data_IF_543509663514
#
_entry.id   IF_543509663514
#
_cell.length_a   1.000
_cell.length_b   1.000
_cell.length_c   1.000
_cell.angle_alpha   90.00
_cell.angle_beta   90.00
_cell.angle_gamma   90.00
#
_symmetry.space_group_name_H-M   'P 1'
#
loop_
_entity.id
_entity.type
_entity.pdbx_description
1 polymer ?
#
# COMPACT_ATOMS: atom_id res chain seq x y z
N UNK A 1 2.84 0.80 19.01
CA UNK A 1 1.48 0.67 19.99
C UNK A 1 1.05 1.02 21.00
N UNK A 2 1.94 1.75 21.89
CA UNK A 2 1.39 2.48 22.99
C UNK A 2 0.44 3.90 22.83
N UNK A 3 1.40 4.30 21.44
CA UNK A 3 0.48 5.63 21.01
C UNK A 3 -1.08 5.33 20.54
N UNK A 4 -0.84 4.14 19.64
CA UNK A 4 -1.87 3.46 18.75
C UNK A 4 -3.37 2.88 19.94
N UNK A 5 -2.98 2.43 20.55
CA UNK A 5 -3.46 1.95 22.09
C UNK A 5 -4.70 3.43 22.52
N UNK A 6 -3.91 4.58 22.65
CA UNK A 6 -4.46 5.24 23.48
C UNK A 6 -4.77 6.49 22.81
N UNK A 7 -4.86 6.28 21.28
CA UNK A 7 -5.48 7.37 20.38
C UNK A 7 -6.99 6.71 20.30
N UNK A 8 -8.14 7.71 20.14
CA UNK A 8 -9.39 7.15 19.72
C UNK A 8 -9.74 7.78 18.76
N UNK A 9 -9.23 6.52 17.46
CA UNK A 9 -9.51 6.62 15.84
C UNK A 9 -10.21 5.97 16.02
N UNK A 10 -11.35 6.19 14.81
CA UNK A 10 -12.33 5.12 14.08
C UNK A 10 -11.42 4.23 12.87
N UNK A 11 -10.78 4.83 12.12
CA UNK A 11 -9.92 3.74 10.65
C UNK A 11 -8.52 4.44 11.40
N UNK A 12 -7.83 3.27 10.71
CA UNK A 12 -5.92 3.65 10.51
C UNK A 12 -6.18 2.87 9.17
N UNK A 13 -5.59 3.46 8.41
CA UNK A 13 -5.16 3.26 6.87
C UNK A 13 -3.32 3.05 7.52
N UNK A 14 -2.27 1.90 6.96
CA UNK A 14 -1.16 2.11 6.45
C UNK A 14 -0.83 1.46 5.26
N UNK A 15 0.26 2.35 4.74
CA UNK A 15 0.25 2.56 3.34
C UNK A 15 1.07 1.38 3.21
N UNK A 16 0.48 0.10 2.60
CA UNK A 16 1.05 -0.42 1.73
C UNK A 16 1.58 0.01 0.58
N UNK A 17 1.72 -1.49 -0.12
CA UNK A 17 2.07 -1.70 -1.46
C UNK A 17 1.74 -3.29 -2.10
N UNK A 18 1.09 -3.12 -3.66
CA UNK A 18 1.14 -4.77 -4.28
C UNK A 18 2.88 -5.83 -4.62
N UNK A 19 3.55 -4.86 -4.16
CA UNK A 19 5.07 -5.29 -3.62
C UNK A 19 5.03 -6.55 -2.91
N UNK A 20 4.01 -6.08 -1.46
CA UNK A 20 4.07 -6.80 -0.39
C UNK A 20 3.75 -8.29 -0.80
N UNK A 21 3.03 -8.31 -1.74
CA UNK A 21 2.40 -9.55 -2.38
C UNK A 21 2.85 -10.56 -3.49
N UNK A 22 4.02 -9.76 -4.22
CA UNK A 22 4.71 -10.25 -4.72
C UNK A 22 6.71 -10.13 -4.95
N UNK A 23 7.42 -11.19 -5.56
CA UNK A 23 8.52 -11.39 -5.49
C UNK A 23 9.48 -11.22 -6.14
N UNK A 24 9.63 -9.87 -7.08
CA UNK A 24 10.30 -9.23 -8.20
C UNK A 24 11.56 -9.25 -7.72
N UNK A 25 12.44 -9.55 -8.60
CA UNK A 25 13.98 -9.30 -8.73
C UNK A 25 14.47 -7.47 -8.36
N UNK A 26 15.36 -7.44 -7.51
CA UNK A 26 15.44 -6.23 -7.17
C UNK A 26 14.76 -5.21 -5.88
N UNK A 27 13.66 -5.73 -5.95
CA UNK A 27 12.43 -5.45 -4.10
C UNK A 27 12.59 -6.01 -3.04
N UNK A 28 13.82 -6.67 -3.01
CA UNK A 28 13.56 -7.86 -1.93
C UNK A 28 13.35 -6.90 -0.66
N UNK A 29 14.47 -6.09 -0.56
CA UNK A 29 14.18 -5.28 1.37
C UNK A 29 12.75 -4.54 1.47
N UNK A 30 12.29 -4.02 0.08
CA UNK A 30 11.01 -3.08 0.05
C UNK A 30 9.68 -4.38 -0.01
N UNK A 31 9.81 -4.89 -0.23
CA UNK A 31 8.50 -6.48 -0.25
C UNK A 31 8.47 -7.02 0.82
N UNK A 32 9.76 -7.23 1.53
CA UNK A 32 9.72 -7.53 2.84
C UNK A 32 9.16 -6.81 3.26
N UNK A 33 9.55 -5.64 3.51
CA UNK A 33 8.86 -4.09 4.71
C UNK A 33 7.68 -3.88 4.53
N UNK A 34 7.14 -3.79 2.94
CA UNK A 34 5.81 -4.23 2.96
C UNK A 34 4.86 -5.34 3.27
N UNK A 35 5.15 -6.21 3.48
CA UNK A 35 5.07 -7.75 3.91
C UNK A 35 4.94 -7.47 5.45
N UNK A 36 5.53 -7.03 6.04
CA UNK A 36 5.59 -6.59 6.72
C UNK A 36 4.62 -5.79 7.84
N UNK A 37 4.44 -4.66 7.02
CA UNK A 37 3.48 -3.54 7.48
C UNK A 37 1.85 -4.96 7.17
N UNK A 38 1.68 -5.45 6.38
CA UNK A 38 0.59 -6.20 6.05
C UNK A 38 0.12 -7.17 7.40
N UNK A 39 1.35 -7.73 7.74
CA UNK A 39 1.29 -8.61 8.82
C UNK A 39 1.34 -7.61 10.57
N UNK A 40 1.90 -6.41 10.73
CA UNK A 40 1.31 -5.43 11.64
C UNK A 40 -0.01 -5.13 11.71
N UNK A 41 -0.69 -5.04 10.85
CA UNK A 41 -2.19 -4.39 10.70
C UNK A 41 -2.77 -5.43 10.72
N UNK A 42 -2.56 -6.59 10.45
CA UNK A 42 -3.32 -8.15 10.71
C UNK A 42 -2.90 -8.29 12.29
N UNK A 43 -2.06 -7.84 13.02
CA UNK A 43 -1.80 -8.33 14.35
C UNK A 43 -2.47 -7.42 14.94
N UNK A 44 -2.23 -6.11 14.68
CA UNK A 44 -3.00 -5.12 15.45
C UNK A 44 -4.95 -4.65 15.62
N UNK A 45 -4.90 -5.90 14.40
CA UNK A 45 -6.42 -5.48 14.31
C UNK A 45 -7.08 -6.47 15.33
N UNK A 46 -6.51 -7.42 15.58
CA UNK A 46 -6.96 -8.47 17.18
C UNK A 46 -6.08 -7.95 18.49
N UNK A 47 -5.38 -6.68 18.26
CA UNK A 47 -5.31 -5.88 20.18
C UNK A 47 -5.61 -4.61 19.91
N UNK A 48 -6.42 -3.86 18.97
CA UNK A 48 -6.95 -2.58 19.05
C UNK A 48 -8.25 -3.12 18.97
N UNK A 49 -8.98 -2.98 20.09
CA UNK A 49 -10.50 -2.66 19.85
C UNK A 49 -11.55 -1.54 19.39
N UNK A 50 -12.67 -1.58 18.72
CA UNK A 50 -13.39 -0.63 18.44
C UNK A 50 -12.37 0.77 17.21
N UNK A 51 -11.54 -0.07 17.00
CA UNK A 51 -10.62 0.75 15.23
C UNK A 51 -10.40 -0.26 13.96
N UNK A 52 -10.79 0.07 12.91
CA UNK A 52 -10.52 -0.76 12.22
C UNK A 52 -9.12 -0.13 11.53
N UNK A 53 -8.66 -1.45 11.50
CA UNK A 53 -7.09 -0.93 10.89
C UNK A 53 -7.45 -1.76 9.36
N UNK A 54 -6.48 -0.89 8.29
CA UNK A 54 -6.30 -1.87 7.04
C UNK A 54 -4.70 -1.21 6.47
N UNK A 55 -4.30 -2.45 5.68
CA UNK A 55 -2.99 -2.16 5.21
C UNK A 55 -3.49 -1.51 3.32
N UNK A 56 -3.32 -0.65 3.29
CA UNK A 56 -3.75 0.29 1.95
C UNK A 56 -2.49 0.29 0.90
N UNK A 57 -2.82 -0.48 -0.08
CA UNK A 57 -2.10 -0.62 -1.38
C UNK A 57 -2.83 0.58 -2.40
N UNK A 58 -2.00 1.87 -2.59
CA UNK A 58 -2.64 3.00 -3.39
C UNK A 58 -2.45 3.04 -4.74
N UNK A 59 -1.85 1.71 -5.41
CA UNK A 59 -1.56 1.41 -6.97
C UNK A 59 0.38 2.50 -7.30
N UNK A 60 0.26 2.37 -8.35
CA UNK A 60 1.89 3.16 -8.50
C UNK A 60 1.50 4.94 -8.68
N UNK A 61 1.88 5.36 -8.25
CA UNK A 61 1.83 7.02 -8.38
C UNK A 61 3.25 7.97 -8.87
N UNK A 62 2.76 8.76 -9.58
CA UNK A 62 4.01 9.83 -9.84
C UNK A 62 4.82 10.36 -8.57
N UNK A 63 6.00 9.95 -8.55
CA UNK A 63 6.38 10.29 -7.41
C UNK A 63 7.94 10.61 -8.19
N UNK A 64 8.78 11.45 -7.26
CA UNK A 64 10.96 10.77 -7.56
C UNK A 64 10.83 9.57 -7.39
N UNK A 65 10.53 8.67 -6.75
CA UNK A 65 10.55 7.41 -6.61
C UNK A 65 10.48 6.44 -7.64
N UNK A 66 9.10 6.48 -8.13
CA UNK A 66 8.73 6.08 -9.12
C UNK A 66 9.22 6.64 -10.44
N UNK A 67 9.84 7.98 -10.71
CA UNK A 67 10.58 8.18 -11.68
C UNK A 67 11.91 8.06 -12.41
N UNK A 68 12.79 7.62 -10.75
CA UNK A 68 13.87 6.40 -10.68
C UNK A 68 13.64 5.24 -11.40
N UNK A 69 12.96 5.15 -10.67
CA UNK A 69 12.78 3.29 -11.29
C UNK A 69 12.34 3.48 -12.55
N UNK A 70 11.57 4.47 -13.16
CA UNK A 70 11.35 4.20 -14.85
C UNK A 70 12.18 4.31 -15.74
N UNK A 71 13.35 5.63 -15.27
CA UNK A 71 14.29 6.23 -16.19
C UNK A 71 15.68 6.08 -16.05
N UNK A 72 16.26 5.64 -14.47
CA UNK A 72 17.29 5.37 -14.49
C UNK A 72 17.67 4.14 -13.88
N UNK A 73 16.76 3.11 -13.35
CA UNK A 73 16.86 1.50 -13.61
C UNK A 73 17.22 0.94 -14.74
N UNK A 74 18.05 0.13 -14.57
CA UNK A 74 18.21 -1.14 -16.16
C UNK A 74 17.10 -1.90 -16.17
N UNK A 75 16.17 -1.86 -17.62
CA UNK A 75 15.07 -2.71 -17.28
C UNK A 75 15.44 -4.38 -17.77
N UNK A 76 16.91 -4.24 -18.21
CA UNK A 76 17.59 -5.79 -18.51
C UNK A 76 17.73 -6.42 -17.42
N UNK A 77 18.36 -5.90 -16.36
CA UNK A 77 18.62 -6.18 -15.11
C UNK A 77 17.27 -6.61 -13.92
N UNK A 78 16.35 -5.30 -14.27
CA UNK A 78 15.10 -5.49 -13.28
C UNK A 78 14.10 -5.37 -13.90
N UNK A 79 13.36 -6.70 -15.03
CA UNK A 79 12.38 -6.13 -15.87
C UNK A 79 10.90 -5.74 -15.04
N UNK A 80 10.92 -5.56 -13.84
CA UNK A 80 9.56 -5.27 -13.14
C UNK A 80 9.81 -3.59 -13.72
N UNK A 81 10.74 -3.23 -14.11
CA UNK A 81 10.70 -1.64 -14.55
C UNK A 81 10.15 -1.23 -15.58
N UNK A 82 10.23 -2.44 -16.37
CA UNK A 82 9.43 -2.11 -17.78
C UNK A 82 7.46 -2.01 -16.98
N UNK A 83 7.06 -2.68 -16.59
CA UNK A 83 5.76 -2.97 -16.35
C UNK A 83 5.51 -1.87 -15.53
N UNK A 84 6.22 -0.27 -14.99
CA UNK A 84 5.97 0.50 -14.12
C UNK A 84 5.88 1.47 -15.63
N UNK A 85 6.42 1.46 -16.92
CA UNK A 85 6.48 2.15 -17.40
C UNK A 85 5.63 1.60 -18.81
N UNK A 86 4.75 0.42 -18.83
CA UNK A 86 3.55 0.26 -19.21
C UNK A 86 2.48 0.04 -18.57
N UNK A 87 1.94 0.00 -17.36
CA UNK A 87 0.77 -0.06 -16.75
C UNK A 87 0.86 1.75 -16.13
N UNK A 88 -0.62 1.81 -15.83
CA UNK A 88 -0.97 3.24 -15.88
C UNK A 88 -0.98 3.90 -14.41
N UNK A 89 -0.17 4.84 -14.70
CA UNK A 89 0.62 5.80 -13.09
C UNK A 89 -0.53 7.06 -13.21
N UNK A 90 -0.53 6.85 -11.98
CA UNK A 90 -1.96 7.79 -11.36
C UNK A 90 -0.92 9.55 -10.84
N UNK A 91 -1.65 10.40 -10.98
CA UNK A 91 -0.96 11.59 -10.17
C UNK A 91 -1.61 11.39 -9.02
N UNK A 92 -0.62 12.02 -7.99
CA UNK A 92 -1.20 12.32 -6.24
C UNK A 92 -2.57 12.90 -6.29
N UNK A 93 -3.07 13.70 -6.89
CA UNK A 93 -4.76 14.21 -6.80
C UNK A 93 -5.73 12.40 -7.13
N UNK A 94 -5.38 12.43 -8.28
CA UNK A 94 -6.40 11.14 -9.21
C UNK A 94 -6.11 9.64 -7.70
N UNK A 95 -4.70 9.55 -7.24
CA UNK A 95 -4.81 8.84 -5.99
C UNK A 95 -5.27 9.09 -5.13
N UNK A 96 -5.41 10.09 -4.34
CA UNK A 96 -6.64 11.05 -2.86
C UNK A 96 -7.69 10.75 -3.76
N UNK A 97 -8.52 10.88 -4.79
CA UNK A 97 -9.61 11.19 -4.99
C UNK A 97 -10.14 9.14 -4.79
N UNK A 98 -9.10 8.36 -4.85
CA UNK A 98 -9.22 6.94 -5.01
C UNK A 98 -9.16 6.39 -3.78
N UNK A 99 -8.92 7.41 -2.94
CA UNK A 99 -8.75 6.83 -1.36
C UNK A 99 -9.86 7.64 -0.66
N UNK A 100 -10.32 8.37 -0.96
CA UNK A 100 -11.75 9.15 -0.60
C UNK A 100 -12.92 8.55 -0.91
N UNK A 101 -12.31 7.51 -2.06
CA UNK A 101 -13.74 6.84 -2.23
C UNK A 101 -14.19 5.59 -1.46
N UNK A 102 -12.59 4.77 -1.45
CA UNK A 102 -12.73 3.90 -0.62
C UNK A 102 -12.74 4.16 1.02
N UNK A 103 -12.57 5.33 1.85
CA UNK A 103 -12.94 5.82 2.55
C UNK A 103 -14.44 5.77 3.13
N UNK A 104 -15.33 6.02 1.81
CA UNK A 104 -16.51 6.57 1.77
C UNK A 104 -17.00 4.46 2.14
N UNK A 105 -16.52 3.88 1.41
CA UNK A 105 -16.72 2.18 1.71
C UNK A 105 -16.22 1.40 2.97
N UNK A 106 -15.51 2.10 3.43
CA UNK A 106 -14.57 1.31 4.67
C UNK A 106 -15.44 0.46 5.14
N UNK A 107 -17.29 0.30 5.58
CA UNK A 107 -17.66 -0.50 6.32
C UNK A 107 -17.68 -1.79 5.15
N UNK A 108 -17.25 -2.00 3.99
CA UNK A 108 -17.15 -3.09 3.03
C UNK A 108 -16.19 -4.07 3.16
N UNK A 109 -15.41 -3.64 4.03
CA UNK A 109 -13.46 -4.41 4.35
C UNK A 109 -13.35 -4.14 5.78
N UNK A 110 -12.92 -5.86 6.13
CA UNK A 110 -12.72 -6.52 7.48
C UNK A 110 -11.70 -5.55 7.66
N UNK A 111 -11.43 -5.21 9.29
CA UNK A 111 -9.98 -5.11 9.86
C UNK A 111 -9.49 -6.11 9.62
N UNK A 112 -7.84 -5.77 9.29
CA UNK A 112 -6.63 -6.08 9.27
C UNK A 112 -6.22 -6.93 7.95
N UNK A 113 -7.06 -6.37 7.36
CA UNK A 113 -7.08 -6.82 5.70
C UNK A 113 -6.06 -5.96 4.98
N UNK A 114 -5.91 -6.53 3.82
CA UNK A 114 -4.94 -6.04 2.97
C UNK A 114 -5.85 -5.42 1.64
N UNK A 115 -5.99 -4.24 1.42
CA UNK A 115 -6.68 -3.61 0.17
C UNK A 115 -5.95 -3.17 -1.24
N UNK A 116 -5.76 -3.63 -2.00
CA UNK A 116 -5.51 -2.78 -3.36
C UNK A 116 -6.67 -2.15 -3.66
N UNK A 117 -6.45 -0.55 -3.90
CA UNK A 117 -7.57 0.10 -4.38
C UNK A 117 -7.92 0.06 -6.05
N UNK A 118 -6.89 -0.59 -6.71
CA UNK A 118 -7.21 -0.47 -7.87
C UNK A 118 -8.15 -1.87 -8.55
N UNK A 119 -8.50 -2.55 -7.19
CA UNK A 119 -9.29 -3.73 -7.85
C UNK A 119 -10.73 -3.79 -7.11
N UNK A 120 -10.86 -2.75 -6.34
CA UNK A 120 -12.55 -2.51 -5.62
C UNK A 120 -13.34 -1.72 -6.41
#
# INVERSE_FOLDING_TARGET
>A
LDILMNIQVKNIFVISSGASKNGYKGWGSYSLSKAGVNMLVNLYSNEIPNTKIIALAPGVIKTPMTDYIRFEIDKNIFPSAKKLNAGSIQTPNETAIKIDEFVNRIDEFETGSFVDIRKI
#
